data_IF_588211790585
#
_entry.id   IF_588211790585
#
_cell.length_a   1.000
_cell.length_b   1.000
_cell.length_c   1.000
_cell.angle_alpha   90.00
_cell.angle_beta   90.00
_cell.angle_gamma   90.00
#
_symmetry.space_group_name_H-M   'P 1'
#
loop_
_entity.id
_entity.type
_entity.pdbx_description
1 polymer ?
#
# COMPACT_ATOMS: atom_id res chain seq x y z
N UNK A 1 -9.65 10.54 -7.21
CA UNK A 1 -8.62 9.08 -7.06
C UNK A 1 -7.92 9.88 -6.73
N UNK A 2 -6.76 8.65 -5.50
CA UNK A 2 -5.84 8.95 -5.33
C UNK A 2 -4.65 8.36 -6.29
N UNK A 3 -4.88 8.12 -7.24
CA UNK A 3 -4.10 7.91 -8.73
C UNK A 3 -4.25 8.36 -9.71
N UNK A 4 -5.46 9.31 -9.81
CA UNK A 4 -5.96 10.06 -10.86
C UNK A 4 -6.67 9.00 -11.84
N UNK A 5 -6.56 7.66 -11.76
CA UNK A 5 -7.86 6.75 -12.45
C UNK A 5 -9.03 7.03 -13.01
N UNK A 6 -9.63 6.91 -14.03
CA UNK A 6 -11.33 6.59 -13.84
C UNK A 6 -11.66 5.11 -12.91
N UNK A 7 -13.04 5.18 -12.73
CA UNK A 7 -13.41 3.68 -12.09
C UNK A 7 -13.31 2.81 -12.91
N UNK A 8 -13.28 2.71 -14.14
CA UNK A 8 -13.14 1.59 -15.44
C UNK A 8 -11.61 0.92 -15.39
N UNK A 9 -10.59 2.20 -15.63
CA UNK A 9 -9.02 2.16 -14.88
C UNK A 9 -8.90 1.02 -13.39
N UNK A 10 -9.49 2.07 -12.95
CA UNK A 10 -9.36 1.26 -11.11
C UNK A 10 -10.12 -0.16 -11.35
N UNK A 11 -10.94 -0.47 -12.49
CA UNK A 11 -11.49 -1.93 -12.14
C UNK A 11 -11.05 -2.80 -12.68
N UNK A 12 -10.11 -2.71 -13.95
CA UNK A 12 -9.13 -3.41 -14.87
C UNK A 12 -8.17 -3.50 -13.78
N UNK A 13 -7.38 -2.71 -13.38
CA UNK A 13 -6.50 -2.98 -12.23
C UNK A 13 -6.62 -3.54 -10.80
N UNK A 14 -7.38 -3.34 -9.84
CA UNK A 14 -8.36 -4.45 -9.26
C UNK A 14 -8.98 -5.47 -9.24
N UNK A 15 -9.55 -5.69 -10.29
CA UNK A 15 -10.60 -6.91 -10.75
C UNK A 15 -12.30 -6.53 -9.88
N UNK A 16 -12.05 -5.53 -9.53
CA UNK A 16 -13.47 -4.70 -8.89
C UNK A 16 -14.27 -4.44 -10.29
N UNK A 17 -15.20 -4.58 -9.89
CA UNK A 17 -16.46 -4.29 -11.07
C UNK A 17 -16.19 -2.48 -10.95
N UNK A 18 -16.14 -1.78 -11.84
CA UNK A 18 -16.78 -0.62 -11.76
C UNK A 18 -18.14 0.31 -11.04
N UNK A 19 -19.38 -0.56 -10.90
CA UNK A 19 -20.25 -0.31 -10.31
C UNK A 19 -20.38 -0.34 -8.70
N UNK A 20 -19.23 -1.52 -8.48
CA UNK A 20 -19.05 -1.92 -7.07
C UNK A 20 -17.94 -0.50 -6.61
N UNK A 21 -17.05 -0.12 -7.17
CA UNK A 21 -16.22 0.88 -7.23
C UNK A 21 -16.86 2.17 -7.18
N UNK A 22 -17.71 2.44 -7.70
CA UNK A 22 -18.95 3.83 -7.86
C UNK A 22 -19.73 3.38 -6.68
N UNK A 23 -20.06 2.51 -5.83
CA UNK A 23 -21.08 2.37 -4.62
C UNK A 23 -19.80 2.94 -3.36
N UNK A 24 -18.89 2.29 -3.87
CA UNK A 24 -18.01 2.43 -2.63
C UNK A 24 -17.50 4.04 -2.20
N UNK A 25 -17.20 4.77 -3.75
CA UNK A 25 -17.01 5.85 -3.08
C UNK A 25 -18.51 6.99 -3.32
N UNK A 26 -19.56 6.56 -3.79
CA UNK A 26 -20.64 7.53 -3.60
C UNK A 26 -21.17 7.07 -1.94
N UNK A 27 -21.19 6.10 -1.44
CA UNK A 27 -21.16 5.21 0.10
C UNK A 27 -22.62 5.08 -0.11
N UNK A 28 -23.10 4.49 -1.53
CA UNK A 28 -24.48 4.01 -1.11
C UNK A 28 -24.57 2.75 -1.13
N UNK A 29 -23.30 2.07 -0.97
CA UNK A 29 -23.48 0.59 -0.51
C UNK A 29 -22.37 0.72 0.74
N UNK A 30 -22.48 0.64 1.83
CA UNK A 30 -21.38 0.88 3.00
C UNK A 30 -20.80 -0.50 3.19
N UNK A 31 -20.28 -1.41 2.48
CA UNK A 31 -20.24 -3.06 2.16
C UNK A 31 -19.52 -3.38 1.20
N UNK A 32 -18.11 -2.78 0.60
CA UNK A 32 -17.73 -3.54 0.04
C UNK A 32 -17.16 -4.68 0.63
N UNK A 33 -17.08 -6.10 0.27
CA UNK A 33 -16.27 -7.10 0.96
C UNK A 33 -14.78 -6.62 1.24
N UNK A 34 -14.71 -7.59 2.13
CA UNK A 34 -13.20 -7.87 2.48
C UNK A 34 -12.36 -8.16 1.41
N UNK A 35 -12.70 -8.64 1.05
CA UNK A 35 -11.69 -9.23 -0.47
C UNK A 35 -11.78 -8.00 -1.62
N UNK A 36 -13.35 -7.68 -1.68
CA UNK A 36 -13.22 -6.17 -2.77
C UNK A 36 -12.11 -4.83 -2.56
N UNK A 37 -11.79 -4.69 -0.68
CA UNK A 37 -11.45 -3.75 0.09
C UNK A 37 -9.78 -4.03 -0.42
N UNK A 38 -9.51 -5.54 0.01
CA UNK A 38 -7.99 -5.78 -0.13
C UNK A 38 -7.18 -5.82 -1.42
N UNK A 39 -8.61 -5.95 -2.21
CA UNK A 39 -7.71 -5.71 -3.81
C UNK A 39 -7.75 -3.80 -4.36
N UNK A 40 -8.14 -3.61 -3.76
CA UNK A 40 -8.66 -1.88 -4.06
C UNK A 40 -7.39 -1.15 -3.71
N UNK A 41 -7.18 -1.86 -2.05
CA UNK A 41 -6.42 -1.29 -1.65
C UNK A 41 -4.82 -1.80 -2.22
N UNK A 42 -4.66 -2.49 -2.98
CA UNK A 42 -2.94 -2.97 -3.88
C UNK A 42 -3.48 -2.96 -5.03
N UNK A 43 -4.15 -2.17 -5.54
CA UNK A 43 -4.17 -1.88 -6.69
C UNK A 43 -4.00 -0.30 -6.71
N UNK A 44 -4.68 0.24 -5.55
CA UNK A 44 -4.07 2.03 -5.17
C UNK A 44 -2.64 1.81 -4.21
N UNK A 45 -2.09 0.91 -4.26
CA UNK A 45 -0.66 1.29 -3.18
C UNK A 45 -0.81 1.42 -2.25
N UNK A 46 -2.09 1.05 -1.25
CA UNK A 46 -2.87 2.24 -0.32
C UNK A 46 -2.96 1.02 1.27
N UNK A 47 -3.18 1.18 2.12
CA UNK A 47 -3.71 -0.05 3.31
C UNK A 47 -5.26 0.03 2.99
N UNK A 48 -5.89 -0.76 3.88
CA UNK A 48 -7.52 -0.81 3.74
C UNK A 48 -7.55 0.10 4.67
N UNK A 49 -6.75 0.40 6.17
CA UNK A 49 -7.01 1.50 6.91
C UNK A 49 -6.88 2.69 6.17
N UNK A 50 -6.62 2.51 4.96
CA UNK A 50 -6.46 4.36 4.59
C UNK A 50 -7.65 4.07 3.48
N UNK A 51 -8.55 3.14 3.06
CA UNK A 51 -9.91 3.09 2.58
C UNK A 51 -10.87 3.46 3.17
N UNK A 52 -10.75 2.93 4.54
CA UNK A 52 -11.78 2.79 5.42
C UNK A 52 -11.72 4.37 6.33
N UNK A 53 -10.66 5.14 6.11
CA UNK A 53 -10.35 6.72 6.78
C UNK A 53 -10.19 6.43 8.05
N UNK A 54 -9.73 5.38 8.38
CA UNK A 54 -9.01 4.61 9.71
C UNK A 54 -7.47 5.17 9.98
N UNK A 55 -6.78 5.65 8.78
CA UNK A 55 -5.16 6.03 8.69
C UNK A 55 -5.15 7.46 7.74
N UNK A 56 -4.80 8.51 7.88
CA UNK A 56 -4.53 9.83 7.04
C UNK A 56 -3.34 9.09 6.05
N UNK A 57 -2.90 7.54 6.51
CA UNK A 57 -1.04 7.56 5.69
C UNK A 57 -1.77 6.66 4.46
N UNK A 58 -1.67 7.59 3.42
CA UNK A 58 -1.09 7.05 1.76
C UNK A 58 -0.13 6.17 2.38
N UNK A 59 -0.36 4.82 2.09
CA UNK A 59 0.60 3.99 2.19
C UNK A 59 1.63 4.39 0.83
N UNK A 60 2.59 4.97 0.88
CA UNK A 60 3.09 5.76 -0.31
C UNK A 60 4.53 5.09 -0.41
N UNK A 61 4.44 3.47 -0.23
CA UNK A 61 5.64 2.89 -0.13
C UNK A 61 5.83 2.41 -1.89
N UNK A 62 6.61 3.24 -2.10
CA UNK A 62 7.60 3.10 -3.69
C UNK A 62 7.48 1.45 -3.71
N UNK A 63 7.00 1.12 -4.56
CA UNK A 63 6.61 -0.61 -5.25
C UNK A 63 8.26 -1.09 -5.18
N UNK A 64 9.35 -0.64 -5.56
CA UNK A 64 10.79 -0.88 -5.16
C UNK A 64 10.82 -1.64 -3.60
N UNK A 65 10.11 -0.57 -2.39
CA UNK A 65 10.14 -0.62 -0.91
C UNK A 65 9.42 -2.08 -0.86
N UNK A 66 8.49 -2.15 -1.15
CA UNK A 66 7.15 -3.30 -1.23
C UNK A 66 8.02 -4.54 -2.29
N UNK A 67 8.61 -4.90 -3.02
CA UNK A 67 9.16 -5.28 -3.90
C UNK A 67 10.65 -5.66 -2.90
N UNK A 68 11.58 -5.18 -2.37
CA UNK A 68 12.71 -5.31 -1.66
C UNK A 68 12.13 -6.14 -0.17
N UNK A 69 10.91 -5.76 0.43
CA UNK A 69 10.71 -6.09 1.53
C UNK A 69 10.00 -7.56 1.12
N UNK A 70 9.47 -8.05 0.36
CA UNK A 70 8.68 -9.51 -0.53
C UNK A 70 10.42 -10.12 -0.07
N UNK A 71 11.15 -9.63 -0.82
CA UNK A 71 12.06 -10.75 -1.05
C UNK A 71 13.05 -10.62 0.16
N UNK A 72 13.41 -10.00 0.92
CA UNK A 72 13.87 -10.40 2.26
C UNK A 72 13.16 -11.65 3.28
N UNK A 73 12.03 -11.20 2.97
CA UNK A 73 11.24 -11.94 3.89
C UNK A 73 11.05 -13.01 3.69
N UNK A 74 11.68 -13.64 2.53
CA UNK A 74 12.00 -15.41 1.81
C UNK A 74 13.29 -15.45 2.02
N UNK A 75 14.44 -14.67 2.25
CA UNK A 75 15.68 -14.44 2.28
C UNK A 75 15.94 -15.71 3.44
N UNK A 76 17.01 -16.20 3.56
CA UNK A 76 18.07 -16.54 4.79
C UNK A 76 17.90 -15.76 5.45
N UNK A 77 17.93 -16.39 7.28
CA UNK A 77 18.00 -15.17 8.15
C UNK A 77 19.31 -14.55 8.62
N UNK A 78 20.51 -14.53 7.88
CA UNK A 78 21.67 -14.48 8.01
C UNK A 78 21.57 -13.06 7.65
N UNK A 79 20.60 -12.84 5.68
CA UNK A 79 21.11 -11.76 5.13
C UNK A 79 19.49 -10.89 5.69
N UNK A 80 18.52 -11.71 6.41
CA UNK A 80 17.72 -10.53 7.05
C UNK A 80 18.75 -9.52 7.65
N UNK A 81 19.02 -10.27 8.56
CA UNK A 81 20.10 -9.85 9.98
C UNK A 81 20.64 -8.53 9.30
N UNK A 82 21.61 -8.66 8.16
CA UNK A 82 22.54 -7.80 7.37
C UNK A 82 21.64 -6.69 7.30
N UNK A 83 21.02 -6.88 6.69
CA UNK A 83 19.81 -6.06 5.80
C UNK A 83 19.27 -5.50 6.58
N UNK A 84 18.80 -5.49 7.54
CA UNK A 84 18.08 -4.68 9.04
C UNK A 84 19.65 -4.01 9.67
N UNK A 85 20.34 -4.58 9.65
CA UNK A 85 21.49 -3.53 10.38
C UNK A 85 22.38 -2.35 9.14
N UNK A 86 21.97 -2.60 8.00
CA UNK A 86 22.13 -1.58 6.82
C UNK A 86 20.70 -0.42 6.88
N UNK A 87 19.45 -0.83 7.05
CA UNK A 87 18.53 -0.36 6.81
C UNK A 87 18.75 0.46 8.12
N UNK A 88 18.97 0.11 9.80
CA UNK A 88 19.01 0.95 10.52
C UNK A 88 20.06 2.10 10.64
N UNK A 89 21.56 1.86 10.27
CA UNK A 89 22.23 2.64 9.96
C UNK A 89 22.28 3.71 9.09
N UNK A 90 21.13 3.84 7.50
CA UNK A 90 21.11 4.16 7.02
C UNK A 90 19.99 5.73 7.95
N UNK A 91 18.86 4.83 8.61
CA UNK A 91 17.96 5.69 8.86
C UNK A 91 18.73 6.37 10.50
N UNK A 92 19.38 5.67 10.83
CA UNK A 92 20.80 6.69 11.83
C UNK A 92 20.87 8.06 11.40
N UNK A 93 21.50 8.06 9.76
CA UNK A 93 22.43 8.81 9.35
C UNK A 93 21.44 10.08 8.90
N UNK A 94 20.46 9.67 8.70
CA UNK A 94 19.20 10.74 8.08
C UNK A 94 18.45 11.32 9.83
N UNK A 95 19.10 11.19 10.86
CA UNK A 95 18.35 11.36 12.12
C UNK A 95 19.56 12.16 13.41
N UNK A 96 20.78 12.44 12.37
CA UNK A 96 21.89 13.18 12.70
C UNK A 96 21.06 14.71 12.59
N UNK A 97 21.28 15.93 13.31
CA UNK A 97 20.67 16.97 13.16
C UNK A 97 22.45 17.53 12.51
N UNK A 98 21.40 18.23 11.35
CA UNK A 98 22.36 19.21 10.37
C UNK A 98 23.17 20.27 11.26
N UNK A 99 23.88 20.44 11.78
CA UNK A 99 24.78 21.74 12.37
C UNK A 99 24.90 22.88 11.43
#
# INVERSE_FOLDING_TARGET
>A
MLRGWTQEQLATESRVPAAVISHFETGTRQRASAANLVKLAKALSVSVDYLLGRSDEVDLRDDRVQATFRRLSDAPADTIERAVKVVEALLDQDMEPKE
#
